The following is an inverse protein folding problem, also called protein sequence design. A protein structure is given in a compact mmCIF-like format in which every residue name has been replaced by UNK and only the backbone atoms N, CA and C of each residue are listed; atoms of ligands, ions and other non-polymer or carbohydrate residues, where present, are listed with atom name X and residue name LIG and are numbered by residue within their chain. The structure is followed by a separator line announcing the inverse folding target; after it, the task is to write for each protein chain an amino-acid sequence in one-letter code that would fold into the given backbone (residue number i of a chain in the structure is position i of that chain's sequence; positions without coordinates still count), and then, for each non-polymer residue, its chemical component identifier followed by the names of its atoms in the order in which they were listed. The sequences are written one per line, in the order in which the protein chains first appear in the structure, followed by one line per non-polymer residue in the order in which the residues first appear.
data_IF_155959477874
#
_entry.id   IF_155959477874
#
_cell.length_a   1.000
_cell.length_b   1.000
_cell.length_c   1.000
_cell.angle_alpha   90.00
_cell.angle_beta   90.00
_cell.angle_gamma   90.00
#
_symmetry.space_group_name_H-M   'P 1'
#
loop_
_entity.id
_entity.type
_entity.pdbx_description
1 polymer ?
#
# COMPACT_ATOMS: atom_id res chain seq x y z
N UNK A 1 33.74 27.70 71.20
CA UNK A 1 32.66 28.40 71.68
C UNK A 1 32.23 29.57 70.93
N UNK A 2 31.60 29.50 70.00
CA UNK A 2 30.97 30.99 69.23
C UNK A 2 29.93 30.49 68.22
N UNK A 3 28.81 31.13 68.06
CA UNK A 3 27.37 30.70 67.25
C UNK A 3 27.18 32.34 67.18
N UNK A 4 25.79 32.56 66.28
CA UNK A 4 25.41 31.78 65.22
C UNK A 4 24.67 32.92 64.06
N UNK A 5 24.54 32.64 62.96
CA UNK A 5 23.19 33.49 61.99
C UNK A 5 23.59 34.51 61.36
N UNK A 6 23.60 34.88 60.07
CA UNK A 6 22.87 35.97 59.41
C UNK A 6 22.37 35.22 58.10
N UNK A 7 21.94 34.62 57.30
CA UNK A 7 21.00 34.76 56.45
C UNK A 7 20.87 36.09 55.55
N UNK A 8 21.06 35.78 54.17
CA UNK A 8 20.48 36.65 52.65
C UNK A 8 21.54 37.09 52.01
N UNK A 9 21.23 36.12 50.81
CA UNK A 9 20.60 36.08 49.67
C UNK A 9 20.73 35.51 47.95
N UNK A 10 20.21 35.43 48.05
CA UNK A 10 19.21 35.12 46.64
C UNK A 10 20.20 35.75 45.34
N UNK A 11 20.65 34.91 44.68
CA UNK A 11 20.92 34.99 43.23
C UNK A 11 20.57 33.70 42.62
N UNK A 12 18.74 33.43 41.77
CA UNK A 12 18.85 32.99 41.14
C UNK A 12 19.68 33.39 39.66
N UNK A 13 19.99 32.39 39.33
CA UNK A 13 20.80 32.53 37.96
C UNK A 13 20.60 30.73 36.71
N UNK A 14 19.24 31.04 36.28
CA UNK A 14 18.22 30.77 35.80
C UNK A 14 19.46 28.93 34.84
N UNK A 15 18.72 28.03 35.29
CA UNK A 15 18.80 27.10 34.38
C UNK A 15 18.67 27.00 33.01
N UNK A 16 19.35 27.66 32.15
CA UNK A 16 19.08 27.26 30.56
C UNK A 16 18.99 26.29 30.13
N UNK A 17 17.46 25.83 30.11
CA UNK A 17 16.67 24.90 29.29
C UNK A 17 16.97 25.41 27.83
N UNK A 18 18.57 24.14 27.64
CA UNK A 18 18.21 24.14 26.39
C UNK A 18 16.79 23.27 26.07
N UNK A 19 16.07 23.64 25.53
CA UNK A 19 14.93 23.24 25.11
C UNK A 19 15.89 22.83 23.48
N UNK A 20 15.77 21.36 23.18
CA UNK A 20 16.00 20.80 21.68
C UNK A 20 14.45 21.07 20.93
N UNK A 21 14.99 22.58 20.42
CA UNK A 21 13.80 22.71 19.80
C UNK A 21 13.74 21.32 18.39
N UNK A 22 12.86 20.74 18.77
CA UNK A 22 12.70 19.72 18.32
C UNK A 22 11.79 19.99 17.19
N UNK A 23 12.47 20.91 15.92
CA UNK A 23 11.58 20.85 14.87
C UNK A 23 12.00 19.36 14.25
N UNK A 24 10.50 19.10 14.43
CA UNK A 24 10.07 17.21 14.04
C UNK A 24 10.00 18.24 12.06
N UNK A 25 11.74 18.13 11.71
CA UNK A 25 11.83 18.04 10.25
C UNK A 25 10.77 16.90 9.45
N UNK A 26 9.94 17.09 8.59
CA UNK A 26 8.65 16.17 8.20
C UNK A 26 9.73 14.95 7.40
N UNK A 27 10.07 14.17 8.24
CA UNK A 27 10.73 13.05 7.47
C UNK A 27 9.80 12.14 6.39
N UNK A 28 9.63 13.11 5.27
CA UNK A 28 8.85 12.17 4.07
C UNK A 28 9.95 10.93 3.74
N UNK A 29 9.35 9.64 4.67
CA UNK A 29 10.22 8.62 4.30
C UNK A 29 9.51 8.55 2.86
N UNK A 30 10.47 8.13 2.14
CA UNK A 30 10.43 7.57 0.52
C UNK A 30 9.52 6.33 0.51
N UNK A 31 9.69 5.60 1.56
CA UNK A 31 8.76 4.20 1.28
C UNK A 31 7.14 4.65 1.72
N UNK A 32 6.94 5.27 2.34
CA UNK A 32 5.82 5.80 2.99
C UNK A 32 5.29 6.56 1.92
N UNK A 33 5.46 7.57 0.88
CA UNK A 33 5.18 8.01 0.17
C UNK A 33 4.86 7.31 -0.93
N UNK A 34 5.39 5.95 -1.52
CA UNK A 34 5.33 5.18 -2.03
C UNK A 34 3.74 4.45 -1.87
N UNK A 35 3.83 3.96 -0.56
CA UNK A 35 2.94 3.47 0.04
C UNK A 35 1.67 3.85 -0.35
N UNK A 36 0.92 5.30 -0.15
CA UNK A 36 0.69 6.41 -0.49
C UNK A 36 -0.07 6.42 -1.44
N UNK A 37 0.95 6.63 -2.50
CA UNK A 37 0.61 6.46 -4.00
C UNK A 37 -0.07 5.18 -4.32
N UNK A 38 0.71 4.00 -4.05
CA UNK A 38 0.43 2.87 -4.25
C UNK A 38 -1.63 2.95 -3.93
N UNK A 39 -2.07 2.89 -2.68
CA UNK A 39 -3.24 3.66 -2.42
C UNK A 39 -3.92 4.17 -2.99
N UNK A 40 -4.00 5.09 -3.33
CA UNK A 40 -4.42 6.36 -3.81
C UNK A 40 -4.41 5.90 -5.78
N UNK A 41 -3.59 5.08 -5.97
CA UNK A 41 -3.67 4.67 -7.57
C UNK A 41 -4.54 3.22 -7.17
N UNK A 42 -4.82 2.59 -6.80
CA UNK A 42 -5.37 1.51 -6.18
C UNK A 42 -6.73 1.45 -6.15
N UNK A 43 -7.33 2.60 -5.14
CA UNK A 43 -8.24 3.07 -4.94
C UNK A 43 -9.42 3.31 -6.49
N UNK A 44 -8.02 4.00 -7.09
CA UNK A 44 -8.98 5.03 -8.31
C UNK A 44 -9.46 4.02 -9.15
N UNK A 45 -8.32 2.76 -9.43
CA UNK A 45 -8.36 1.72 -10.52
C UNK A 45 -9.39 0.77 -9.75
N UNK A 46 -9.51 0.72 -8.60
CA UNK A 46 -10.83 -0.19 -8.18
C UNK A 46 -12.27 0.46 -8.09
N UNK A 47 -12.24 2.06 -8.02
CA UNK A 47 -13.38 2.52 -8.52
C UNK A 47 -13.93 2.55 -9.77
N UNK A 48 -13.06 2.72 -10.94
CA UNK A 48 -13.34 2.43 -12.23
C UNK A 48 -13.41 0.88 -12.83
N UNK A 49 -12.85 -0.06 -12.19
CA UNK A 49 -12.77 -1.60 -12.04
C UNK A 49 -14.82 -1.29 -12.04
N UNK A 50 -15.33 -0.90 -10.64
CA UNK A 50 -16.60 -1.77 -10.43
C UNK A 50 -17.54 -0.45 -11.39
N UNK A 51 -17.23 0.54 -11.67
CA UNK A 51 -18.07 1.75 -12.48
C UNK A 51 -18.13 2.25 -13.63
N UNK A 52 -17.20 2.12 -14.12
CA UNK A 52 -16.89 2.81 -15.46
C UNK A 52 -17.13 1.27 -16.48
N UNK A 53 -17.23 1.86 -17.94
CA UNK A 53 -17.39 1.00 -19.10
C UNK A 53 -16.07 0.16 -19.29
N UNK A 54 -15.93 -0.98 -20.04
CA UNK A 54 -15.11 -2.44 -19.94
C UNK A 54 -13.48 -1.58 -20.18
N UNK A 55 -13.62 -0.87 -21.37
CA UNK A 55 -12.27 -0.22 -21.73
C UNK A 55 -11.72 0.48 -20.96
N UNK A 56 -12.16 1.59 -20.15
CA UNK A 56 -11.89 2.69 -19.49
C UNK A 56 -11.67 1.61 -17.92
N UNK A 57 -12.41 0.82 -17.42
CA UNK A 57 -12.02 -0.26 -16.40
C UNK A 57 -10.44 -1.35 -16.87
N UNK A 58 -10.16 -1.46 -18.02
CA UNK A 58 -9.29 -2.40 -18.42
C UNK A 58 -8.08 -1.63 -18.31
N UNK A 59 -8.09 -0.50 -18.99
CA UNK A 59 -7.00 0.61 -18.56
C UNK A 59 -6.28 1.03 -17.51
N UNK A 60 -7.89 1.16 -16.36
CA UNK A 60 -6.95 1.71 -15.11
C UNK A 60 -6.49 0.63 -14.70
N UNK A 61 -6.91 -0.61 -14.58
CA UNK A 61 -6.10 -1.90 -13.91
C UNK A 61 -5.18 -2.00 -14.64
N UNK A 62 -4.83 -1.81 -15.89
CA UNK A 62 -3.44 -2.65 -16.48
C UNK A 62 -2.69 -1.14 -15.92
N UNK A 63 -3.13 0.27 -16.16
CA UNK A 63 -1.66 1.50 -15.88
C UNK A 63 -1.13 1.21 -13.89
N UNK A 64 -2.75 0.63 -12.98
CA UNK A 64 -2.26 0.28 -11.23
C UNK A 64 -1.15 -0.76 -11.80
N UNK A 65 -1.19 -1.61 -12.60
CA UNK A 65 -0.80 -3.13 -12.64
C UNK A 65 0.81 -2.99 -13.20
N UNK A 66 0.98 -1.61 -14.09
CA UNK A 66 2.22 -1.62 -14.50
C UNK A 66 2.81 -0.56 -13.41
N UNK A 67 2.30 0.47 -12.49
CA UNK A 67 2.82 0.90 -11.25
C UNK A 67 3.37 0.34 -10.74
N UNK A 68 2.41 -1.13 -10.04
CA UNK A 68 2.61 -2.08 -9.07
C UNK A 68 4.08 -3.29 -9.69
N UNK A 69 4.15 -2.77 -10.45
CA UNK A 69 5.60 -3.76 -11.53
C UNK A 69 6.76 -2.86 -10.85
N UNK A 70 6.81 -1.77 -11.21
CA UNK A 70 7.72 -0.52 -10.85
C UNK A 70 8.35 -0.63 -10.04
N UNK A 71 7.10 -0.86 -8.65
CA UNK A 71 7.65 -0.74 -7.29
C UNK A 71 7.53 -2.10 -6.41
N UNK A 72 7.69 -2.93 -7.22
CA UNK A 72 7.86 -4.35 -6.70
C UNK A 72 8.62 -4.87 -6.34
N UNK A 73 9.74 -4.09 -6.51
CA UNK A 73 11.36 -4.82 -5.67
C UNK A 73 11.58 -3.93 -4.61
N UNK A 74 10.89 -2.81 -4.48
CA UNK A 74 11.09 -1.71 -3.58
C UNK A 74 11.14 -2.73 -1.55
N UNK A 75 12.40 -2.05 -1.16
CA UNK A 75 12.23 -2.90 0.08
C UNK A 75 11.43 -2.46 1.07
N UNK A 76 10.44 -1.22 1.03
CA UNK A 76 9.90 -1.03 1.86
C UNK A 76 8.47 -0.89 1.28
N UNK A 77 7.93 -1.77 0.53
CA UNK A 77 6.26 -1.88 0.00
C UNK A 77 6.46 -2.83 -1.21
N UNK A 78 7.42 -3.21 -1.40
CA UNK A 78 7.31 -4.58 -2.45
C UNK A 78 6.52 -5.98 -2.66
N UNK A 79 6.76 -6.59 -1.84
CA UNK A 79 5.58 -7.18 -0.67
C UNK A 79 3.80 -6.96 -0.85
N UNK A 80 3.96 -5.92 -0.42
CA UNK A 80 2.52 -5.39 -0.31
C UNK A 80 2.03 -5.30 -1.70
N UNK A 81 2.87 -4.73 -3.22
CA UNK A 81 2.76 -4.20 -4.40
C UNK A 81 2.59 -5.45 -5.30
N UNK A 82 3.51 -6.64 -4.36
CA UNK A 82 3.14 -7.92 -5.45
C UNK A 82 1.80 -8.31 -4.96
N UNK A 83 1.03 -8.45 -3.89
CA UNK A 83 0.06 -8.96 -3.41
C UNK A 83 -0.74 -8.48 -4.41
N UNK A 84 -0.72 -6.96 -4.40
CA UNK A 84 -1.84 -5.89 -5.38
C UNK A 84 -2.05 -6.44 -6.47
N UNK A 85 -0.66 -6.68 -7.28
CA UNK A 85 -0.44 -6.88 -8.95
C UNK A 85 -1.38 -8.31 -8.86
N UNK A 86 -0.95 -9.50 -8.06
CA UNK A 86 -1.90 -10.98 -8.24
C UNK A 86 -3.11 -10.48 -7.77
N UNK A 87 -4.06 -9.59 -7.16
CA UNK A 87 -5.37 -8.81 -7.36
C UNK A 87 -5.81 -8.61 -8.50
N UNK A 88 -4.84 -7.90 -8.78
CA UNK A 88 -4.92 -6.49 -10.07
C UNK A 88 -5.25 -7.47 -11.57
N UNK A 89 -4.24 -8.52 -11.53
CA UNK A 89 -4.66 -9.40 -12.49
C UNK A 89 -5.87 -10.64 -12.17
N UNK A 90 -6.01 -10.94 -11.37
CA UNK A 90 -7.38 -11.32 -11.11
C UNK A 90 -8.55 -10.67 -11.43
N UNK A 91 -8.82 -9.15 -10.80
CA UNK A 91 -10.12 -8.28 -11.47
C UNK A 91 -9.65 -8.32 -13.30
N UNK A 92 -8.52 -7.87 -13.60
CA UNK A 92 -8.72 -7.87 -14.92
C UNK A 92 -9.09 -9.03 -15.53
N UNK A 93 -8.83 -10.78 -15.50
CA UNK A 93 -9.36 -11.62 -15.91
C UNK A 93 -11.01 -11.69 -15.49
N UNK A 94 -11.27 -11.46 -14.49
CA UNK A 94 -13.05 -11.31 -14.46
C UNK A 94 -13.36 -10.42 -15.28
N UNK A 95 -12.66 -8.84 -15.19
CA UNK A 95 -13.40 -8.18 -16.75
C UNK A 95 -13.63 -8.78 -17.78
N UNK A 96 -12.34 -8.99 -18.45
CA UNK A 96 -12.20 -9.82 -19.40
C UNK A 96 -13.63 -10.95 -19.75
N UNK A 97 -13.57 -11.36 -18.73
CA UNK A 97 -14.21 -12.78 -19.21
C UNK A 97 -15.89 -12.38 -19.27
N UNK A 98 -15.89 -11.41 -18.25
CA UNK A 98 -17.37 -10.78 -17.77
C UNK A 98 -17.69 -10.07 -19.73
N UNK A 99 -16.52 -9.66 -20.42
CA UNK A 99 -17.21 -8.53 -21.47
C UNK A 99 -17.16 -9.31 -22.76
N UNK A 100 -16.38 -10.67 -22.72
CA UNK A 100 -15.67 -11.81 -23.65
C UNK A 100 -14.50 -11.02 -24.81
N UNK A 101 -13.70 -10.18 -23.52
CA UNK A 101 -12.49 -9.56 -24.28
C UNK A 101 -11.24 -10.53 -24.65
N UNK A 102 -9.99 -9.95 -25.52
CA UNK A 102 -9.26 -10.94 -25.88
C UNK A 102 -8.47 -11.70 -25.27
N UNK A 103 -8.19 -11.16 -23.85
CA UNK A 103 -7.21 -11.71 -22.81
C UNK A 103 -7.80 -12.50 -21.71
N UNK A 104 -9.36 -12.99 -21.60
CA UNK A 104 -9.83 -13.88 -21.13
C UNK A 104 -8.95 -14.92 -20.04
N UNK A 105 -7.58 -15.54 -20.93
CA UNK A 105 -7.40 -16.26 -19.87
C UNK A 105 -5.74 -15.80 -19.60
N UNK A 106 -5.17 -14.75 -20.15
CA UNK A 106 -4.22 -14.21 -19.98
C UNK A 106 -3.52 -14.12 -18.56
N UNK A 107 -4.49 -13.29 -17.66
CA UNK A 107 -4.36 -12.63 -16.72
C UNK A 107 -5.13 -13.42 -15.09
N UNK A 108 -5.49 -14.23 -15.42
CA UNK A 108 -5.60 -15.47 -14.70
C UNK A 108 -4.42 -16.20 -14.20
N UNK A 109 -3.65 -17.25 -15.76
CA UNK A 109 -2.67 -17.40 -15.43
C UNK A 109 -1.57 -16.91 -14.90
N UNK A 110 -1.36 -15.38 -14.79
CA UNK A 110 -0.44 -14.30 -14.68
C UNK A 110 -0.58 -14.16 -13.24
N UNK A 111 -1.61 -14.11 -12.95
CA UNK A 111 -2.17 -14.02 -11.42
C UNK A 111 -1.43 -15.50 -10.57
N UNK A 112 -1.64 -16.35 -11.14
CA UNK A 112 -1.52 -17.64 -10.55
C UNK A 112 0.17 -17.98 -10.13
N UNK A 113 0.83 -17.95 -11.89
CA UNK A 113 2.34 -17.46 -11.92
C UNK A 113 2.94 -16.74 -10.45
N UNK A 114 2.31 -15.34 -10.36
CA UNK A 114 2.70 -14.50 -9.69
C UNK A 114 2.71 -14.78 -8.05
N UNK A 115 1.70 -15.60 -7.87
CA UNK A 115 0.92 -16.29 -6.67
C UNK A 115 2.36 -17.44 -6.24
N UNK A 116 2.46 -18.29 -7.31
CA UNK A 116 3.65 -19.42 -6.82
C UNK A 116 5.17 -18.93 -7.04
N UNK A 117 5.20 -17.74 -7.56
CA UNK A 117 6.42 -17.15 -7.36
C UNK A 117 6.80 -16.86 -6.33
N UNK A 118 5.96 -16.25 -5.02
CA UNK A 118 5.69 -15.88 -3.94
C UNK A 118 6.14 -17.30 -3.10
N UNK A 119 6.50 -18.35 -3.42
CA UNK A 119 6.07 -19.70 -2.31
C UNK A 119 5.41 -19.13 -0.61
N UNK A 120 4.66 -18.22 -0.83
CA UNK A 120 3.36 -18.26 0.19
C UNK A 120 3.05 -19.88 0.51
N UNK A 121 3.86 -20.30 1.06
CA UNK A 121 3.15 -21.87 1.96
C UNK A 121 1.96 -22.08 2.49
N UNK A 122 0.72 -21.04 2.58
CA UNK A 122 -0.40 -20.71 3.62
C UNK A 122 -1.49 -20.20 2.56
N UNK A 123 -1.59 -19.67 0.97
CA UNK A 123 -2.26 -19.72 0.22
C UNK A 123 -2.33 -20.64 -0.98
N UNK A 124 -3.51 -21.08 -1.34
CA UNK A 124 -3.16 -21.77 -2.45
C UNK A 124 -3.55 -20.60 -3.75
N UNK A 125 -2.57 -20.79 -4.59
CA UNK A 125 -2.09 -20.49 -5.57
C UNK A 125 -3.53 -21.32 -7.06
N UNK A 126 -4.09 -21.68 -6.70
CA UNK A 126 -5.19 -22.39 -7.90
C UNK A 126 -5.74 -20.90 -8.19
N UNK A 127 -6.43 -21.02 -9.62
CA UNK A 127 -7.85 -20.15 -10.12
C UNK A 127 -8.58 -19.85 -8.95
N UNK A 128 -9.37 -21.15 -8.43
CA UNK A 128 -10.63 -20.68 -7.73
C UNK A 128 -10.52 -20.63 -6.43
N UNK A 129 -8.99 -20.60 -5.82
CA UNK A 129 -8.92 -19.70 -4.81
C UNK A 129 -8.37 -18.01 -4.86
N UNK A 130 -7.91 -18.08 -6.21
CA UNK A 130 -7.76 -16.77 -6.23
C UNK A 130 -8.77 -16.10 -6.34
N UNK A 131 -9.93 -16.80 -7.31
CA UNK A 131 -11.22 -15.73 -7.68
C UNK A 131 -11.85 -15.39 -6.50
N UNK A 132 -11.99 -16.90 -5.41
CA UNK A 132 -12.75 -16.62 -4.32
C UNK A 132 -12.52 -15.27 -2.99
N UNK A 133 -10.84 -15.52 -3.38
CA UNK A 133 -10.34 -14.24 -2.64
C UNK A 133 -10.99 -12.87 -2.82
N UNK A 134 -10.47 -12.62 -4.15
CA UNK A 134 -10.73 -11.29 -4.45
C UNK A 134 -12.16 -11.23 -4.73
N UNK A 135 -12.96 -11.99 -4.92
CA UNK A 135 -14.40 -12.09 -4.23
C UNK A 135 -14.90 -11.79 -3.42
N UNK A 136 -14.17 -12.11 -2.50
CA UNK A 136 -14.43 -11.69 -0.88
C UNK A 136 -13.81 -10.72 -0.61
N UNK A 137 -13.00 -9.81 -1.28
CA UNK A 137 -12.58 -8.46 -1.00
C UNK A 137 -13.44 -7.24 -1.57
N UNK A 138 -13.96 -7.69 -2.92
CA UNK A 138 -14.68 -7.23 -3.78
C UNK A 138 -15.99 -6.78 -3.13
N UNK A 139 -16.61 -7.57 -2.36
CA UNK A 139 -18.12 -7.08 -1.98
C UNK A 139 -17.68 -6.01 -0.81
N UNK A 140 -16.63 -5.34 -0.94
CA UNK A 140 -16.50 -3.90 -0.13
C UNK A 140 -16.54 -2.69 -1.08
N UNK A 141 -18.14 -1.96 -0.61
CA UNK A 141 -18.47 -0.84 -1.99
C UNK A 141 -17.47 -0.13 -2.06
N UNK A 142 -17.00 0.58 -3.11
CA UNK A 142 -16.03 1.61 -3.37
C UNK A 142 -16.35 2.75 -2.56
N UNK A 143 -15.67 3.49 -1.66
CA UNK A 143 -15.44 4.61 -0.74
C UNK A 143 -15.97 6.10 -1.81
#
# INVERSE_FOLDING_TARGET
MESPRHVWLIVLLLVGVIVPDCKQRPTTDPGIEILKESARRGDEAYRKYRTADYQTAKAALQDYLQFLDKISDDPNGGDMARTDAEITCVRLAKLEEKNHGPDETKYMKEAVARCEKRDLKFRGCAEDYLRKDVDRMDQVPPK
#
